data_IF_710239743427
#
_entry.id   IF_710239743427
#
_cell.length_a   1.000
_cell.length_b   1.000
_cell.length_c   1.000
_cell.angle_alpha   90.00
_cell.angle_beta   90.00
_cell.angle_gamma   90.00
#
_symmetry.space_group_name_H-M   'P 1'
#
loop_
_entity.id
_entity.type
_entity.pdbx_description
1 polymer ?
#
# COMPACT_ATOMS: atom_id res chain seq x y z
N UNK A 1 -1.08 2.38 27.13
CA UNK A 1 -0.83 2.79 25.75
C UNK A 1 -2.09 1.61 24.80
N UNK A 2 -2.55 1.95 24.59
CA UNK A 2 -3.27 1.11 23.05
C UNK A 2 -2.72 1.90 22.14
N UNK A 3 -1.80 1.51 21.35
CA UNK A 3 -1.47 2.11 20.11
C UNK A 3 -2.17 1.71 18.96
N UNK A 4 -3.07 2.49 18.59
CA UNK A 4 -4.42 1.99 17.72
C UNK A 4 -3.72 2.61 16.33
N UNK A 5 -2.34 1.39 15.96
CA UNK A 5 -1.75 1.73 14.66
C UNK A 5 -2.65 0.91 13.52
N UNK A 6 -3.40 1.95 12.82
CA UNK A 6 -3.61 1.59 11.79
C UNK A 6 -3.46 0.77 10.53
N UNK A 7 -3.92 -0.79 10.53
CA UNK A 7 -3.11 -0.88 9.62
C UNK A 7 -2.80 -0.68 8.08
N UNK A 8 -1.61 -1.04 7.65
CA UNK A 8 -1.73 -0.90 6.17
C UNK A 8 -2.41 -1.51 5.36
N UNK A 9 -3.21 -0.90 4.43
CA UNK A 9 -4.58 -1.16 3.72
C UNK A 9 -4.19 -1.47 2.16
N UNK A 10 -4.73 -2.16 1.32
CA UNK A 10 -4.52 -2.38 0.04
C UNK A 10 -5.06 -0.87 -1.03
N UNK A 11 -5.69 -0.52 -0.23
CA UNK A 11 -6.20 0.75 -1.08
C UNK A 11 -5.28 1.73 -0.96
N UNK A 12 -5.00 1.64 0.95
CA UNK A 12 -3.56 2.74 0.78
C UNK A 12 -2.41 2.52 -0.23
N UNK A 13 -2.02 1.26 -0.62
CA UNK A 13 -1.06 1.36 -1.37
C UNK A 13 -1.19 1.28 -2.83
N UNK A 14 -2.64 1.17 -3.26
CA UNK A 14 -3.06 1.12 -4.30
C UNK A 14 -2.93 3.12 -5.05
N UNK A 15 -3.18 3.60 -3.81
CA UNK A 15 -2.97 5.25 -4.08
C UNK A 15 -1.30 5.56 -4.05
N UNK A 16 -0.95 5.00 -3.19
CA UNK A 16 0.61 5.65 -3.20
C UNK A 16 1.26 4.65 -4.49
N UNK A 17 0.87 3.81 -4.55
CA UNK A 17 1.31 2.78 -6.10
C UNK A 17 1.57 4.06 -7.38
N UNK A 18 -0.20 4.03 -7.53
CA UNK A 18 -0.08 5.24 -8.44
C UNK A 18 -0.06 6.30 -8.75
N UNK A 19 0.20 7.33 -7.36
CA UNK A 19 1.31 8.27 -7.39
C UNK A 19 2.58 8.56 -7.43
N UNK A 20 3.32 7.19 -7.77
CA UNK A 20 4.71 6.77 -7.76
C UNK A 20 5.05 6.33 -8.86
N UNK A 21 4.29 5.63 -9.37
CA UNK A 21 4.22 5.35 -11.08
C UNK A 21 3.58 6.27 -11.77
N UNK A 22 2.92 7.31 -11.60
CA UNK A 22 2.81 8.83 -12.21
C UNK A 22 4.14 9.47 -12.41
N UNK A 23 5.00 9.67 -11.57
CA UNK A 23 5.78 10.61 -11.20
C UNK A 23 7.20 9.52 -11.69
N UNK A 24 7.54 8.59 -11.74
CA UNK A 24 8.60 7.76 -12.36
C UNK A 24 8.22 7.16 -13.74
N UNK A 25 7.18 7.84 -14.31
CA UNK A 25 7.04 7.31 -15.73
C UNK A 25 6.46 5.92 -16.29
N UNK A 26 5.79 5.38 -15.45
CA UNK A 26 5.15 4.18 -14.82
C UNK A 26 5.40 2.85 -13.84
N UNK A 27 6.35 3.25 -13.52
CA UNK A 27 7.51 2.03 -12.67
C UNK A 27 7.27 2.55 -11.16
N UNK A 28 7.48 1.47 -10.40
CA UNK A 28 8.00 1.54 -9.30
C UNK A 28 9.32 1.16 -8.69
N UNK A 29 9.82 1.66 -7.92
CA UNK A 29 11.31 1.11 -7.82
C UNK A 29 11.04 -0.03 -6.35
N UNK A 30 12.13 -1.05 -6.75
CA UNK A 30 11.94 -2.10 -5.44
C UNK A 30 12.61 -1.74 -4.25
N UNK A 31 13.08 -0.70 -4.26
CA UNK A 31 13.63 -0.04 -3.12
C UNK A 31 12.79 0.90 -2.47
N UNK A 32 11.65 1.52 -2.95
CA UNK A 32 10.87 2.05 -2.54
C UNK A 32 10.08 1.78 -1.46
N UNK A 33 9.49 3.31 -1.30
CA UNK A 33 8.58 2.87 -0.09
C UNK A 33 7.28 1.97 -0.51
N UNK A 34 6.31 2.56 -1.84
CA UNK A 34 5.50 1.47 -2.08
C UNK A 34 5.77 -0.08 -1.96
N UNK A 35 7.11 -0.17 -2.47
CA UNK A 35 7.92 -1.10 -2.80
C UNK A 35 7.49 -2.36 -1.08
N UNK A 36 7.66 -1.38 -0.31
CA UNK A 36 7.96 -1.95 1.32
C UNK A 36 6.52 -1.79 1.83
N UNK A 37 5.79 -1.05 1.52
CA UNK A 37 4.58 -0.87 1.70
C UNK A 37 3.48 -1.94 1.25
N UNK A 38 3.45 -2.34 -0.27
CA UNK A 38 3.03 -3.47 -0.67
C UNK A 38 3.14 -4.82 0.33
N UNK A 39 4.54 -4.88 0.25
CA UNK A 39 5.10 -6.25 1.41
C UNK A 39 4.21 -6.44 2.63
N UNK A 40 3.98 -5.04 2.93
CA UNK A 40 3.27 -4.71 4.58
C UNK A 40 1.79 -5.35 3.97
N UNK A 41 1.15 -4.61 3.40
CA UNK A 41 -0.51 -5.18 3.33
C UNK A 41 -0.66 -6.94 2.82
N UNK A 42 0.75 -7.11 2.07
CA UNK A 42 0.59 -8.26 1.76
C UNK A 42 0.48 -9.23 2.74
N UNK A 43 1.23 -9.27 3.72
CA UNK A 43 0.87 -9.66 5.31
C UNK A 43 -0.40 -9.46 6.37
N UNK A 44 -0.69 -8.32 6.37
CA UNK A 44 -1.53 -8.46 6.74
C UNK A 44 -2.85 -8.58 5.72
N UNK A 45 -3.50 -9.85 6.25
CA UNK A 45 -4.99 -9.42 5.40
C UNK A 45 -5.48 -8.55 5.54
N UNK A 46 -6.07 -7.93 4.82
CA UNK A 46 -7.39 -7.23 4.45
C UNK A 46 -8.12 -7.65 4.21
N UNK A 47 -9.05 -7.74 5.12
CA UNK A 47 -10.52 -8.57 4.50
C UNK A 47 -10.88 -7.77 3.67
N UNK A 48 -11.31 -8.22 2.19
CA UNK A 48 -11.74 -7.77 1.14
C UNK A 48 -13.05 -6.77 1.19
N UNK A 49 -12.93 -5.41 1.69
CA UNK A 49 -13.82 -4.74 1.38
C UNK A 49 -14.16 -4.41 0.08
N UNK A 50 -14.90 -5.61 -0.91
CA UNK A 50 -15.55 -5.32 -1.97
C UNK A 50 -16.98 -4.47 -0.91
N UNK A 51 -17.05 -3.00 -2.01
CA UNK A 51 -18.39 -2.18 -2.15
C UNK A 51 -18.88 -2.28 -3.44
N UNK A 52 -19.43 -2.79 -3.20
CA UNK A 52 -20.89 -3.29 -4.94
C UNK A 52 -20.73 -1.99 -5.67
#
# INVERSE_FOLDING_TARGET
>A
MSNSKKPMTTEAVSRIHSAEARSNGGGVSKDSFTARAQKTAAVTPPKPETKK
#
